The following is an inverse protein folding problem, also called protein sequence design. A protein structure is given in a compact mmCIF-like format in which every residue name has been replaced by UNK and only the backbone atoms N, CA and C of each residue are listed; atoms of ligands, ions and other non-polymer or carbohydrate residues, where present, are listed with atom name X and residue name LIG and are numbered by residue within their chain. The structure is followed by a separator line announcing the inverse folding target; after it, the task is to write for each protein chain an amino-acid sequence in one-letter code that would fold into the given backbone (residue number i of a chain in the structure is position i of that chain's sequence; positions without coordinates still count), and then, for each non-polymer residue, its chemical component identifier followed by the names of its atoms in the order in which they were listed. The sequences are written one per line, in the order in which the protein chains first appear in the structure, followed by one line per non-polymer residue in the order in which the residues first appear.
data_IF_207449363554
#
_entry.id   IF_207449363554
#
_cell.length_a   1.000
_cell.length_b   1.000
_cell.length_c   1.000
_cell.angle_alpha   90.00
_cell.angle_beta   90.00
_cell.angle_gamma   90.00
#
_symmetry.space_group_name_H-M   'P 1'
#
loop_
_entity.id
_entity.type
_entity.pdbx_description
1 polymer ?
#
# COMPACT_ATOMS: atom_id res chain seq x y z
N UNK A 1 24.31 28.69 3.45
CA UNK A 1 23.81 27.40 2.36
C UNK A 1 22.58 27.49 2.07
N UNK A 2 22.12 28.11 0.65
CA UNK A 2 20.63 27.23 0.09
C UNK A 2 20.91 25.82 -0.17
N UNK A 3 19.90 25.12 0.49
CA UNK A 3 19.31 24.02 0.18
C UNK A 3 18.38 24.75 -1.29
N UNK A 4 18.30 23.88 -2.20
CA UNK A 4 18.01 24.12 -3.43
C UNK A 4 16.63 23.67 -3.33
N UNK A 5 15.52 24.49 -3.70
CA UNK A 5 13.92 24.17 -3.45
C UNK A 5 13.60 22.65 -3.80
N UNK A 6 12.89 22.31 -3.36
CA UNK A 6 12.46 20.98 -3.68
C UNK A 6 11.61 21.12 -5.09
N UNK A 7 12.11 19.66 -6.28
CA UNK A 7 11.40 20.41 -7.62
C UNK A 7 9.88 19.59 -7.59
N UNK A 8 9.52 20.58 -8.48
CA UNK A 8 8.04 20.17 -8.59
C UNK A 8 7.65 18.68 -8.32
N UNK A 9 7.85 17.88 -8.77
CA UNK A 9 7.84 16.60 -8.53
C UNK A 9 8.46 15.79 -7.07
N UNK A 10 9.17 16.73 -6.56
CA UNK A 10 9.68 16.07 -4.76
C UNK A 10 8.20 16.51 -4.51
N UNK A 11 7.56 18.18 -4.62
CA UNK A 11 6.39 18.79 -3.86
C UNK A 11 4.92 18.28 -4.43
N UNK A 12 4.91 17.51 -5.49
CA UNK A 12 4.09 16.09 -5.64
C UNK A 12 4.08 15.13 -5.09
N UNK A 13 5.09 14.42 -5.00
CA UNK A 13 5.59 13.25 -4.21
C UNK A 13 5.55 13.37 -2.99
N UNK A 14 5.91 14.72 -2.01
CA UNK A 14 5.60 14.85 -0.48
C UNK A 14 3.91 15.31 -0.19
N UNK A 15 3.27 15.54 -0.82
CA UNK A 15 2.04 16.07 -0.73
C UNK A 15 1.06 14.92 -1.41
N UNK A 16 1.38 13.72 -1.81
CA UNK A 16 0.98 12.47 -2.05
C UNK A 16 0.56 11.80 -0.59
N UNK A 17 1.68 11.71 0.41
CA UNK A 17 2.16 11.36 1.34
C UNK A 17 1.73 12.30 2.50
N UNK A 18 1.64 13.63 2.34
CA UNK A 18 1.43 14.37 3.31
C UNK A 18 -0.09 14.59 3.92
N UNK A 19 -1.19 14.32 2.48
CA UNK A 19 -2.32 14.16 3.75
C UNK A 19 -2.56 13.08 4.54
N UNK A 20 -1.91 11.71 4.43
CA UNK A 20 -1.81 10.87 5.02
C UNK A 20 -1.34 11.20 6.35
N UNK A 21 -0.49 12.06 6.53
CA UNK A 21 0.33 12.26 7.73
C UNK A 21 -0.33 13.38 8.40
N UNK A 22 -1.32 14.53 8.16
CA UNK A 22 -2.06 15.49 8.64
C UNK A 22 -3.37 14.63 8.90
N UNK A 23 -3.95 13.74 8.35
CA UNK A 23 -5.07 13.68 9.22
C UNK A 23 -5.20 12.65 10.19
N UNK A 24 -3.22 11.74 10.53
CA UNK A 24 -2.93 11.41 11.82
C UNK A 24 -2.25 12.10 12.76
N UNK A 25 -1.62 13.00 12.24
CA UNK A 25 -1.24 13.99 13.55
C UNK A 25 -3.10 15.02 14.15
N UNK A 26 -3.87 14.98 13.35
CA UNK A 26 -4.64 15.58 13.98
C UNK A 26 -5.16 14.71 15.37
N UNK A 27 -5.29 13.41 15.53
CA UNK A 27 -5.64 12.51 16.26
C UNK A 27 -4.28 12.02 17.42
N UNK A 28 -3.46 13.02 17.69
CA UNK A 28 -2.19 12.86 18.56
C UNK A 28 -1.85 14.51 19.15
N UNK A 29 -1.74 14.00 20.74
CA UNK A 29 -0.74 15.19 21.19
C UNK A 29 0.31 15.16 20.97
N UNK A 30 1.41 16.38 20.88
CA UNK A 30 2.41 16.00 20.19
C UNK A 30 3.48 15.88 21.67
N UNK A 31 4.21 15.22 20.96
CA UNK A 31 5.49 14.90 22.11
C UNK A 31 6.69 15.32 21.54
N UNK A 32 6.89 16.23 21.93
CA UNK A 32 8.84 16.74 21.87
C UNK A 32 9.67 15.64 21.69
N UNK A 33 10.76 15.86 20.39
CA UNK A 33 11.57 15.65 20.45
C UNK A 33 13.09 15.82 20.81
N UNK A 34 13.61 15.72 22.02
CA UNK A 34 14.77 15.97 22.56
C UNK A 34 15.71 15.28 21.77
N UNK A 35 16.46 16.09 21.23
CA UNK A 35 18.15 15.20 20.65
C UNK A 35 18.62 16.04 19.71
N UNK A 36 19.47 16.72 19.97
CA UNK A 36 20.90 17.19 19.17
C UNK A 36 20.83 16.64 18.16
N UNK A 37 21.26 17.79 17.11
CA UNK A 37 21.61 17.51 15.63
C UNK A 37 23.52 16.62 16.02
N UNK A 38 23.91 16.00 15.91
CA UNK A 38 24.92 15.10 15.01
C UNK A 38 24.97 15.34 13.75
N UNK A 39 25.48 16.01 12.88
CA UNK A 39 25.96 15.84 11.39
C UNK A 39 26.48 13.94 11.52
N UNK A 40 25.67 13.26 11.28
CA UNK A 40 25.68 11.36 10.52
C UNK A 40 23.95 10.92 9.49
N UNK A 41 24.34 10.65 8.83
CA UNK A 41 23.85 9.65 8.15
C UNK A 41 22.67 9.45 8.77
N UNK A 42 21.37 10.03 8.39
CA UNK A 42 19.70 9.25 9.05
C UNK A 42 19.46 8.51 8.55
N UNK A 43 20.19 7.02 8.51
CA UNK A 43 19.67 5.87 8.04
C UNK A 43 17.63 5.70 8.12
N UNK A 44 17.45 6.26 9.33
CA UNK A 44 15.57 6.17 9.43
C UNK A 44 15.29 7.09 8.58
N UNK A 45 15.36 8.40 8.06
CA UNK A 45 14.84 9.19 7.05
C UNK A 45 14.82 8.15 6.05
N UNK A 46 16.37 7.71 5.66
CA UNK A 46 16.16 6.38 4.44
C UNK A 46 15.67 5.79 4.41
N UNK A 47 15.36 4.98 5.27
CA UNK A 47 14.53 4.02 5.00
C UNK A 47 12.80 4.41 5.19
N UNK A 48 12.46 5.64 5.52
CA UNK A 48 11.48 5.91 5.31
C UNK A 48 10.95 6.72 3.61
N UNK A 49 12.25 7.39 3.56
CA UNK A 49 11.84 7.51 2.27
C UNK A 49 11.88 6.02 0.93
N UNK A 50 12.68 5.43 0.96
CA UNK A 50 12.86 4.02 0.76
C UNK A 50 10.98 3.53 0.59
N UNK A 51 10.54 3.25 1.65
CA UNK A 51 9.29 2.72 1.93
C UNK A 51 7.96 3.68 1.10
N UNK A 52 7.91 4.74 1.20
CA UNK A 52 7.31 5.61 0.55
C UNK A 52 7.66 5.96 -0.99
N UNK A 53 8.66 5.20 -2.23
CA UNK A 53 9.12 5.76 -2.89
C UNK A 53 8.63 4.16 -4.05
N UNK A 54 8.50 3.12 -2.85
CA UNK A 54 7.94 1.56 -3.47
C UNK A 54 6.70 2.09 -3.30
N UNK A 55 6.03 2.43 -3.24
CA UNK A 55 4.49 3.02 -2.51
C UNK A 55 4.24 3.94 -4.04
N UNK A 56 5.09 4.51 -4.64
CA UNK A 56 4.86 5.56 -5.64
C UNK A 56 3.73 4.70 -6.53
N UNK A 57 2.36 5.74 -6.89
CA UNK A 57 1.61 5.16 -8.10
C UNK A 57 2.75 5.47 -9.57
N UNK A 58 2.68 4.24 -10.17
CA UNK A 58 3.78 4.03 -11.56
C UNK A 58 2.97 4.32 -12.66
N UNK A 59 2.96 5.42 -13.34
CA UNK A 59 2.09 6.04 -14.68
C UNK A 59 1.22 6.72 -14.63
N UNK A 60 0.41 7.11 -15.35
CA UNK A 60 -1.03 8.43 -15.15
C UNK A 60 -2.21 7.66 -14.69
N UNK A 61 -2.32 6.34 -15.06
CA UNK A 61 -3.39 5.11 -14.62
C UNK A 61 -3.28 4.79 -13.05
N UNK A 62 -2.50 4.91 -12.92
CA UNK A 62 -1.77 4.24 -10.81
C UNK A 62 -2.33 5.88 -10.46
N UNK A 63 -2.28 6.80 -10.94
CA UNK A 63 -2.33 8.08 -10.63
C UNK A 63 -3.79 8.70 -10.29
N UNK A 64 -4.24 8.48 -11.52
CA UNK A 64 -5.64 8.79 -11.42
C UNK A 64 -6.87 7.96 -10.57
N UNK A 65 -6.16 6.64 -10.73
CA UNK A 65 -6.79 5.74 -10.03
C UNK A 65 -6.58 6.03 -7.92
N UNK A 66 -5.67 6.08 -7.57
CA UNK A 66 -5.16 6.88 -6.83
C UNK A 66 -6.05 8.05 -6.14
N UNK A 67 -5.79 8.85 -6.92
CA UNK A 67 -6.75 9.96 -6.52
C UNK A 67 -8.62 9.84 -6.68
N UNK A 68 -8.67 8.67 -7.28
CA UNK A 68 -10.66 8.26 -7.27
C UNK A 68 -10.51 7.24 -6.13
N UNK A 69 -9.76 6.48 -5.79
CA UNK A 69 -9.28 5.68 -4.20
C UNK A 69 -9.23 6.83 -3.15
N UNK A 70 -8.84 7.58 -3.10
CA UNK A 70 -8.40 8.69 -1.70
C UNK A 70 -9.70 9.33 -1.66
N UNK A 71 -10.78 9.53 -2.61
CA UNK A 71 -11.95 10.46 -2.71
C UNK A 71 -12.87 9.36 -1.70
N UNK A 72 -13.16 8.08 -2.42
CA UNK A 72 -13.89 7.20 -2.08
C UNK A 72 -13.61 6.50 -0.92
N UNK A 73 -12.29 6.53 -0.03
CA UNK A 73 -11.99 6.18 1.37
C UNK A 73 -12.27 7.11 2.09
N UNK A 74 -12.35 8.37 1.69
CA UNK A 74 -12.50 9.40 2.76
C UNK A 74 -14.00 9.19 2.89
N UNK A 75 -14.89 9.00 1.87
CA UNK A 75 -16.16 9.06 2.05
C UNK A 75 -17.22 8.04 2.96
N UNK A 76 -16.47 6.60 2.92
CA UNK A 76 -16.67 5.25 2.90
C UNK A 76 -16.03 5.13 4.66
N UNK A 77 -14.31 5.51 4.97
CA UNK A 77 -13.84 5.73 6.44
C UNK A 77 -13.09 4.65 6.37
N UNK A 78 -11.78 4.84 7.14
CA UNK A 78 -10.97 3.58 6.44
C UNK A 78 -11.08 2.39 7.78
N UNK A 79 -11.77 2.59 8.21
CA UNK A 79 -12.80 1.95 9.46
C UNK A 79 -13.28 0.31 8.99
N UNK A 80 -13.62 0.89 7.43
CA UNK A 80 -14.33 -0.41 6.57
C UNK A 80 -13.27 -1.52 5.93
N UNK A 81 -12.00 -1.11 6.37
CA UNK A 81 -11.01 -1.93 5.10
C UNK A 81 -9.87 -2.65 6.14
N UNK A 82 -10.33 -2.50 7.69
CA UNK A 82 -9.13 -2.56 8.42
C UNK A 82 -9.40 -4.08 8.81
N UNK A 83 -7.81 -5.14 8.39
CA UNK A 83 -7.80 -6.37 8.21
C UNK A 83 -7.63 -7.05 9.59
N UNK A 84 -8.84 -7.08 10.35
CA UNK A 84 -9.22 -8.05 11.53
C UNK A 84 -9.44 -9.11 11.08
N UNK A 85 -8.85 -10.47 11.63
CA UNK A 85 -9.15 -11.55 11.34
C UNK A 85 -10.64 -12.52 11.93
N UNK A 86 -10.77 -11.09 13.07
CA UNK A 86 -11.74 -11.66 13.69
C UNK A 86 -13.22 -11.55 12.81
N UNK A 87 -13.18 -10.51 11.39
CA UNK A 87 -14.22 -9.74 11.03
C UNK A 87 -14.03 -9.68 9.33
N UNK A 88 -13.46 -11.08 8.44
CA UNK A 88 -13.56 -10.55 7.10
C UNK A 88 -14.76 -10.03 6.71
N UNK A 89 -15.79 -10.47 6.40
CA UNK A 89 -16.94 -9.99 6.04
C UNK A 89 -17.26 -8.47 6.21
N UNK A 90 -16.62 -8.06 7.08
CA UNK A 90 -16.50 -6.35 7.00
C UNK A 90 -15.59 -5.38 6.01
N UNK A 91 -14.55 -6.44 6.00
CA UNK A 91 -13.26 -5.57 4.45
C UNK A 91 -14.63 -6.18 3.47
N UNK A 92 -15.05 -6.82 3.45
CA UNK A 92 -15.56 -7.73 2.27
C UNK A 92 -16.88 -6.52 2.17
N UNK A 93 -17.47 -6.17 2.56
CA UNK A 93 -18.51 -5.27 2.39
C UNK A 93 -17.57 -4.02 1.87
N UNK A 94 -16.86 -3.93 2.84
CA UNK A 94 -15.93 -1.88 2.81
C UNK A 94 -15.55 -1.70 1.17
N UNK A 95 -15.04 -3.36 0.95
CA UNK A 95 -14.44 -3.15 -0.93
C UNK A 95 -15.79 -3.20 -1.68
N UNK A 96 -16.63 -3.74 -1.57
CA UNK A 96 -18.30 -3.66 -2.56
C UNK A 96 -18.54 -2.18 -2.69
N UNK A 97 -18.54 -1.76 -1.18
CA UNK A 97 -18.88 -0.31 -1.36
C UNK A 97 -17.76 0.92 -1.63
N UNK A 98 -16.66 0.45 -2.05
CA UNK A 98 -15.76 0.93 -2.69
C UNK A 98 -15.49 1.01 -4.45
N UNK A 99 -16.26 -0.17 -4.40
CA UNK A 99 -16.15 -0.59 -5.80
C UNK A 99 -17.35 0.17 -6.80
N UNK A 100 -18.49 0.14 -5.67
CA UNK A 100 -20.04 1.07 -6.35
C UNK A 100 -19.45 2.55 -6.11
N UNK A 101 -18.67 3.06 -5.46
CA UNK A 101 -18.23 4.66 -5.12
C UNK A 101 -17.36 4.85 -6.31
N UNK A 102 -16.23 3.82 -6.60
CA UNK A 102 -15.27 4.10 -7.92
C UNK A 102 -16.17 4.23 -9.29
N UNK A 103 -17.48 3.26 -9.31
CA UNK A 103 -18.36 2.91 -10.41
C UNK A 103 -19.19 4.49 -10.71
N UNK A 104 -19.30 4.70 -9.58
CA UNK A 104 -20.11 6.31 -9.99
C UNK A 104 -19.06 7.32 -10.36
N UNK A 105 -18.15 7.74 -9.39
CA UNK A 105 -16.98 8.27 -10.59
C UNK A 105 -16.22 7.86 -11.94
N UNK A 106 -16.33 6.91 -12.20
CA UNK A 106 -16.36 6.59 -13.51
C UNK A 106 -16.87 5.50 -14.00
N UNK A 107 -17.77 5.08 -14.78
CA UNK A 107 -18.17 3.75 -15.25
C UNK A 107 -17.05 3.09 -16.25
N UNK A 108 -16.47 4.04 -16.70
CA UNK A 108 -16.11 3.66 -17.98
C UNK A 108 -15.19 3.14 -17.46
N UNK A 109 -13.86 3.57 -16.58
CA UNK A 109 -12.51 3.12 -15.91
C UNK A 109 -13.20 1.77 -15.22
N UNK A 110 -13.40 2.26 -13.66
CA UNK A 110 -14.01 1.07 -12.81
C UNK A 110 -15.35 0.54 -13.41
N UNK A 111 -16.03 -0.15 -14.64
CA UNK A 111 -16.72 -0.73 -14.60
C UNK A 111 -16.69 -2.07 -14.34
N UNK A 112 -15.18 -2.50 -14.91
CA UNK A 112 -14.48 -3.73 -14.83
C UNK A 112 -13.85 -4.23 -13.68
N UNK A 113 -13.63 -3.24 -12.68
CA UNK A 113 -12.94 -3.59 -11.53
C UNK A 113 -13.84 -5.59 -10.48
N UNK A 114 -12.38 -5.84 -10.74
CA UNK A 114 -12.85 -7.29 -10.09
C UNK A 114 -12.35 -7.25 -8.41
N UNK A 115 -12.60 -8.19 -7.70
CA UNK A 115 -12.62 -8.33 -6.12
C UNK A 115 -11.84 -9.75 -6.26
N UNK A 116 -10.59 -9.50 -5.62
CA UNK A 116 -9.69 -10.82 -5.42
C UNK A 116 -9.29 -11.22 -4.37
N UNK A 117 -9.04 -12.07 -3.97
CA UNK A 117 -8.37 -12.70 -2.82
C UNK A 117 -6.99 -13.25 -2.74
N UNK A 118 -6.16 -13.38 -1.86
CA UNK A 118 -4.84 -13.40 -2.12
C UNK A 118 -4.78 -15.17 -2.56
N UNK A 119 -5.70 -15.83 -1.87
CA UNK A 119 -5.76 -17.18 -2.05
C UNK A 119 -6.24 -18.22 -3.08
N UNK A 120 -6.97 -16.73 -4.43
CA UNK A 120 -7.08 -17.58 -5.62
C UNK A 120 -6.16 -17.32 -6.65
N UNK A 121 -5.12 -19.15 -7.31
CA UNK A 121 -4.40 -18.54 -8.15
C UNK A 121 -4.93 -18.64 -9.84
N UNK A 122 -4.28 -17.73 -10.63
CA UNK A 122 -4.64 -17.79 -11.78
C UNK A 122 -3.32 -18.42 -12.50
N UNK A 123 -3.45 -19.27 -13.53
CA UNK A 123 -2.24 -19.89 -13.63
C UNK A 123 -1.39 -18.88 -14.63
N UNK A 124 -0.25 -19.20 -14.20
CA UNK A 124 1.02 -18.54 -13.97
C UNK A 124 1.52 -17.60 -13.05
N UNK A 125 1.03 -17.50 -11.92
CA UNK A 125 1.30 -17.16 -10.69
C UNK A 125 2.56 -17.45 -9.92
N UNK A 126 3.31 -16.81 -10.15
CA UNK A 126 5.15 -17.29 -9.65
C UNK A 126 4.84 -16.77 -8.30
N UNK A 127 4.40 -15.56 -7.43
CA UNK A 127 4.84 -15.16 -6.49
C UNK A 127 4.12 -15.62 -5.22
N UNK A 128 4.60 -16.08 -4.42
CA UNK A 128 3.80 -16.58 -3.23
C UNK A 128 3.48 -15.59 -1.99
N UNK A 129 4.14 -14.12 -2.10
CA UNK A 129 4.19 -13.22 -0.79
C UNK A 129 3.09 -12.91 -0.48
N UNK A 130 2.06 -12.86 -1.79
CA UNK A 130 0.73 -11.83 -1.35
C UNK A 130 -0.26 -12.75 -1.18
N UNK A 131 0.01 -14.37 -1.59
CA UNK A 131 -0.64 -14.87 -0.95
C UNK A 131 -1.18 -15.50 0.91
N UNK A 132 -0.34 -15.29 0.95
CA UNK A 132 0.26 -15.12 2.75
C UNK A 132 -0.26 -13.62 3.82
N UNK A 133 -0.91 -12.91 2.66
CA UNK A 133 -1.18 -11.50 2.93
C UNK A 133 -2.67 -12.20 3.48
N UNK A 134 -3.32 -13.02 3.20
CA UNK A 134 -4.69 -13.71 3.55
C UNK A 134 -5.64 -12.41 2.77
N UNK A 135 -5.68 -11.42 2.33
CA UNK A 135 -6.29 -10.29 1.88
C UNK A 135 -6.99 -10.25 0.50
N UNK A 136 -8.26 -9.20 0.91
CA UNK A 136 -8.87 -8.97 -0.12
C UNK A 136 -8.73 -8.29 -1.07
N UNK A 137 -8.71 -7.82 -2.01
CA UNK A 137 -8.06 -6.06 -2.81
C UNK A 137 -8.91 -6.02 -3.81
N UNK A 138 -8.70 -5.07 -4.81
CA UNK A 138 -9.66 -4.85 -6.15
C UNK A 138 -8.14 -4.90 -7.17
N UNK A 139 -8.79 -5.63 -8.54
CA UNK A 139 -7.89 -5.54 -9.04
C UNK A 139 -7.96 -4.31 -10.33
N UNK A 140 -7.87 -3.28 -10.60
CA UNK A 140 -8.05 -2.37 -12.08
C UNK A 140 -7.70 -3.33 -13.32
N UNK A 141 -8.61 -3.54 -14.15
CA UNK A 141 -8.85 -4.35 -15.71
C UNK A 141 -7.98 -3.28 -16.37
N UNK A 142 -6.73 -3.82 -17.84
CA UNK A 142 -5.97 -3.10 -18.35
C UNK A 142 -7.14 -2.32 -18.93
N UNK A 143 -6.17 -1.03 -19.24
CA UNK A 143 -7.58 0.05 -20.32
C UNK A 143 -6.95 -0.30 -21.27
N UNK A 144 -6.08 -0.66 -21.83
CA UNK A 144 -5.32 -1.01 -23.20
C UNK A 144 -5.75 -2.16 -24.30
N UNK A 145 -6.30 -1.93 -25.58
CA UNK A 145 -6.24 -3.13 -26.28
C UNK A 145 -5.23 -3.58 -27.23
N UNK A 146 -4.87 -4.47 -26.65
CA UNK A 146 -3.50 -5.16 -27.33
C UNK A 146 -3.69 -5.28 -28.58
N UNK A 147 -3.90 -4.59 -29.99
CA UNK A 147 -3.62 -4.93 -30.68
C UNK A 147 -5.07 -5.34 -31.69
N UNK A 148 -5.52 -5.62 -32.89
CA UNK A 148 -6.67 -5.61 -33.88
C UNK A 148 -6.38 -7.10 -33.76
N UNK A 149 -7.99 -7.46 -34.02
CA UNK A 149 -8.25 -8.74 -34.45
C UNK A 149 -8.30 -9.98 -33.16
N UNK A 150 -8.54 -9.84 -31.70
CA UNK A 150 -9.88 -10.79 -31.48
C UNK A 150 -10.19 -10.10 -30.46
N UNK A 151 -11.80 -10.52 -30.36
CA UNK A 151 -12.25 -10.05 -28.83
C UNK A 151 -12.19 -10.49 -27.46
N UNK A 152 -10.57 -10.99 -27.47
CA UNK A 152 -10.19 -10.98 -26.41
C UNK A 152 -8.39 -10.98 -26.31
N UNK A 153 -8.02 -10.05 -25.87
CA UNK A 153 -8.30 -9.73 -24.26
C UNK A 153 -7.78 -8.50 -23.80
N UNK A 154 -8.31 -7.38 -23.35
CA UNK A 154 -7.37 -6.24 -22.54
C UNK A 154 -6.68 -7.37 -21.66
N UNK A 155 -5.42 -7.61 -21.13
CA UNK A 155 -4.57 -8.25 -20.40
C UNK A 155 -3.39 -8.00 -20.12
N UNK A 156 -3.17 -7.69 -18.86
CA UNK A 156 -1.39 -7.84 -18.63
C UNK A 156 -0.72 -8.45 -18.86
N UNK A 157 0.30 -8.52 -19.47
CA UNK A 157 1.63 -9.09 -19.99
C UNK A 157 1.80 -10.02 -18.85
N UNK A 158 1.63 -9.99 -17.52
CA UNK A 158 1.84 -10.61 -16.81
C UNK A 158 0.94 -11.00 -15.35
N UNK A 159 1.25 -11.30 -14.30
CA UNK A 159 0.51 -11.31 -13.45
C UNK A 159 1.12 -10.09 -12.26
N UNK A 160 2.34 -10.13 -12.81
CA UNK A 160 2.84 -9.23 -11.72
C UNK A 160 2.96 -7.21 -12.57
N UNK A 161 2.37 -7.42 -13.68
CA UNK A 161 1.93 -5.75 -14.27
C UNK A 161 0.49 -5.45 -13.74
N UNK A 162 -0.25 -6.54 -12.97
CA UNK A 162 -1.41 -5.99 -12.48
C UNK A 162 -1.65 -5.07 -11.57
N UNK A 163 -2.42 -3.94 -12.13
CA UNK A 163 -2.14 -3.37 -11.07
C UNK A 163 -3.26 -3.61 -9.93
N UNK A 164 -3.24 -3.36 -8.59
CA UNK A 164 -3.79 -3.74 -7.25
C UNK A 164 -4.01 -1.95 -6.99
N UNK A 165 -5.69 -2.05 -6.42
CA UNK A 165 -6.03 -0.97 -5.76
C UNK A 165 -6.04 -1.56 -3.97
N UNK A 166 -5.42 -1.32 -3.59
CA UNK A 166 -5.79 -1.34 -1.96
C UNK A 166 -6.04 -0.31 -0.90
N UNK A 167 -7.17 -0.24 -0.42
CA UNK A 167 -7.69 1.42 0.03
C UNK A 167 -6.98 1.25 2.13
N UNK A 168 -5.77 0.55 2.55
CA UNK A 168 -5.81 0.48 3.46
C UNK A 168 -4.39 -0.20 3.65
N UNK A 169 -3.63 -0.31 3.05
CA UNK A 169 -1.95 -1.02 3.51
C UNK A 169 -1.59 -0.73 4.21
N UNK A 170 -1.70 0.40 5.22
CA UNK A 170 -0.76 0.70 6.39
C UNK A 170 -0.82 -0.40 7.53
N UNK A 171 -2.54 -0.85 7.36
CA UNK A 171 -2.77 -1.31 7.89
C UNK A 171 -2.42 -3.41 8.64
N UNK A 172 -2.15 -3.46 7.15
CA UNK A 172 -1.26 -4.95 7.16
C UNK A 172 0.53 -5.15 7.87
N UNK A 173 0.58 -3.95 8.17
CA UNK A 173 2.30 -3.92 8.75
C UNK A 173 2.10 -3.18 10.01
N UNK A 174 0.90 -3.21 10.91
CA UNK A 174 0.48 -2.71 12.23
C UNK A 174 0.68 -3.77 12.82
N UNK A 175 1.39 -3.74 14.11
CA UNK A 175 2.03 -4.97 15.16
C UNK A 175 2.14 -4.59 16.43
N UNK A 176 1.53 -5.25 17.31
CA UNK A 176 1.73 -5.21 19.24
C UNK A 176 3.38 -4.96 19.33
N UNK A 177 3.53 -4.22 19.83
CA UNK A 177 4.58 -4.11 20.83
C UNK A 177 6.02 -3.65 19.63
N UNK A 178 5.74 -3.15 18.31
CA UNK A 178 6.56 -2.61 18.20
C UNK A 178 8.08 -1.79 18.54
N UNK A 179 8.88 -2.11 17.69
CA UNK A 179 9.90 -0.50 18.34
C UNK A 179 9.64 0.55 18.03
N UNK A 180 9.78 1.71 18.63
CA UNK A 180 9.77 3.31 17.83
C UNK A 180 10.23 3.44 16.93
N UNK A 181 11.24 2.68 16.22
CA UNK A 181 11.81 2.78 14.49
C UNK A 181 10.65 2.16 13.79
N UNK A 182 10.75 0.95 14.04
CA UNK A 182 9.46 0.67 13.13
C UNK A 182 8.29 0.82 13.02
N UNK A 183 7.41 1.46 14.16
CA UNK A 183 6.07 2.41 14.26
C UNK A 183 5.93 3.72 13.43
N UNK A 184 7.27 3.86 13.55
CA UNK A 184 7.33 5.72 12.62
C UNK A 184 7.73 5.09 10.75
N UNK A 185 8.13 4.01 10.83
CA UNK A 185 8.45 3.46 9.54
C UNK A 185 7.02 3.11 9.13
N UNK A 186 5.77 2.61 9.66
CA UNK A 186 4.71 2.31 9.66
C UNK A 186 3.74 3.30 9.45
N UNK A 187 3.62 4.33 10.35
CA UNK A 187 3.15 5.14 10.18
C UNK A 187 3.49 6.14 8.94
N UNK A 188 4.81 6.21 8.40
CA UNK A 188 4.82 7.24 7.37
C UNK A 188 4.67 6.40 6.03
N UNK A 189 4.28 4.98 5.72
CA UNK A 189 3.57 4.52 4.83
C UNK A 189 2.64 5.21 4.07
N UNK A 190 1.72 5.56 2.63
CA UNK A 190 0.44 5.62 2.78
C UNK A 190 -0.51 4.71 3.30
N UNK A 191 -1.67 5.22 3.67
CA UNK A 191 -2.83 4.57 3.46
C UNK A 191 -3.72 3.48 2.46
N UNK A 192 -3.35 4.25 1.09
CA UNK A 192 -4.55 4.29 -0.20
C UNK A 192 -3.03 3.77 -0.57
N UNK A 193 -2.99 2.82 -1.80
CA UNK A 193 -2.21 2.30 -2.77
C UNK A 193 -2.72 1.83 -3.68
N UNK A 194 -2.11 2.58 -4.81
CA UNK A 194 -2.46 1.76 -6.30
C UNK A 194 -1.49 1.57 -7.20
N UNK A 195 -0.90 0.63 -7.12
CA UNK A 195 0.38 0.30 -8.04
C UNK A 195 0.57 -1.57 -8.75
N UNK A 196 1.32 -2.26 -9.20
CA UNK A 196 1.20 -3.23 -9.92
C UNK A 196 1.41 -4.83 -8.71
N UNK A 197 1.05 -5.40 -9.11
CA UNK A 197 1.76 -6.35 -8.13
C UNK A 197 3.23 -7.03 -7.60
N UNK A 198 4.24 -6.96 -8.45
CA UNK A 198 5.68 -6.83 -8.67
C UNK A 198 5.58 -5.86 -7.26
N UNK A 199 5.36 -4.24 -7.22
CA UNK A 199 5.47 -3.14 -6.89
C UNK A 199 5.35 -3.54 -4.89
N UNK A 200 3.59 -4.32 -4.82
CA UNK A 200 3.37 -4.84 -3.25
C UNK A 200 4.31 -5.90 -2.75
N UNK A 201 4.67 -6.96 -3.57
CA UNK A 201 5.63 -7.64 -3.19
C UNK A 201 6.59 -7.21 -2.54
N UNK A 202 7.69 -6.34 -3.71
CA UNK A 202 8.56 -5.45 -2.90
C UNK A 202 7.86 -4.98 -2.22
N UNK A 203 7.31 -3.75 -1.37
CA UNK A 203 6.46 -3.04 -0.61
C UNK A 203 6.49 -4.37 1.00
N UNK A 204 5.95 -5.64 0.99
CA UNK A 204 5.60 -6.28 1.84
C UNK A 204 7.23 -7.04 2.52
N UNK A 205 8.58 -7.23 0.97
CA UNK A 205 9.44 -7.99 1.77
C UNK A 205 10.24 -6.62 2.14
N UNK A 206 10.11 -5.91 1.86
CA UNK A 206 10.75 -4.62 2.49
C UNK A 206 10.35 -4.26 3.80
N UNK A 207 9.37 -4.26 4.18
CA UNK A 207 8.57 -4.00 5.33
C UNK A 207 8.71 -5.31 6.36
N UNK A 208 8.60 -6.68 5.94
CA UNK A 208 8.52 -7.37 6.75
C UNK A 208 9.55 -7.89 6.97
N UNK A 209 10.89 -7.08 6.79
CA UNK A 209 12.52 -7.43 7.02
C UNK A 209 12.71 -7.07 8.17
N UNK A 210 12.09 -5.36 7.70
CA UNK A 210 12.00 -4.50 9.05
C UNK A 210 11.64 -4.86 10.29
N UNK A 211 10.26 -5.64 10.11
CA UNK A 211 9.48 -6.03 10.97
C UNK A 211 9.71 -7.24 11.58
N UNK A 212 10.75 -8.15 11.13
CA UNK A 212 11.50 -9.15 11.88
C UNK A 212 12.71 -8.47 12.52
N UNK A 213 13.05 -7.49 12.49
CA UNK A 213 13.91 -7.06 13.25
C UNK A 213 13.45 -6.16 14.69
N UNK A 214 12.29 -5.16 14.34
CA UNK A 214 11.96 -5.23 15.58
C UNK A 214 11.41 -6.14 16.36
N UNK A 215 10.94 -7.13 15.64
CA UNK A 215 10.86 -8.20 16.49
C UNK A 215 11.86 -8.82 17.48
N UNK A 216 13.22 -9.17 16.77
CA UNK A 216 14.36 -9.27 17.42
C UNK A 216 14.97 -8.46 18.74
N UNK A 217 14.55 -7.39 17.93
CA UNK A 217 14.96 -6.28 18.98
C UNK A 217 14.38 -6.34 20.35
N UNK A 218 12.48 -6.34 20.49
CA UNK A 218 11.86 -6.88 20.88
C UNK A 218 11.63 -8.01 22.24
N UNK A 219 12.93 -8.96 21.38
CA UNK A 219 12.70 -10.45 21.82
C UNK A 219 11.77 -11.35 22.04
N UNK A 220 11.04 -10.86 20.74
CA UNK A 220 9.95 -11.39 20.10
C UNK A 220 10.31 -12.58 19.17
N UNK A 221 8.85 -13.91 19.73
CA UNK A 221 8.77 -14.88 18.19
C UNK A 221 8.41 -14.27 16.94
N UNK A 222 9.13 -14.21 15.85
CA UNK A 222 8.39 -13.70 14.54
C UNK A 222 7.29 -14.11 14.09
N UNK A 223 6.22 -13.65 13.88
CA UNK A 223 5.28 -14.49 13.48
C UNK A 223 5.24 -15.40 12.41
N UNK A 224 4.66 -16.41 12.45
CA UNK A 224 4.87 -17.57 11.75
C UNK A 224 4.74 -16.87 9.82
N UNK A 225 3.74 -16.66 9.65
CA UNK A 225 2.98 -15.97 8.67
C UNK A 225 4.04 -15.03 8.00
N UNK A 226 4.96 -14.29 8.70
CA UNK A 226 6.14 -13.63 8.33
C UNK A 226 7.67 -14.26 8.44
N UNK A 227 7.64 -15.34 8.80
CA UNK A 227 9.15 -15.41 8.76
C UNK A 227 9.98 -16.09 7.35
N UNK A 228 11.39 -15.86 7.08
CA UNK A 228 12.19 -15.52 6.11
C UNK A 228 11.61 -16.57 5.06
N UNK A 229 11.54 -17.96 5.70
CA UNK A 229 11.01 -19.08 5.00
C UNK A 229 9.66 -18.83 4.04
N UNK A 230 8.79 -17.82 4.88
CA UNK A 230 7.18 -17.21 4.38
C UNK A 230 7.67 -16.01 3.18
N UNK A 231 8.26 -16.15 2.72
CA UNK A 231 8.99 -14.52 2.05
C UNK A 231 9.42 -15.14 1.01
N UNK A 232 9.94 -16.25 0.95
CA UNK A 232 11.08 -16.54 -0.36
C UNK A 232 9.88 -18.34 -1.08
#
# INVERSE_FOLDING_TARGET
MNQPAPSMGDMEFDMLFEEDAMDFERDRTPRRDDGATTVGFDVSAVVVRTARLLCTPRGEEAYRTLKALKWAVREIGLDAFKDDSRVSHVRESGLEELMMKLRENDPVKFGRLERATSETPREGDVSDALKKLNHSFLWLPPSVLIGDSDAHALAYASADERIIIEPNLRSHFVVGRATAQYARLVESMPTAFVGTYAQLSEIVFFMSTHMINSFRESGLDIPPWRRPSALT
#
